data_IF_058655761988
#
_entry.id   IF_058655761988
#
_cell.length_a   1.000
_cell.length_b   1.000
_cell.length_c   1.000
_cell.angle_alpha   90.00
_cell.angle_beta   90.00
_cell.angle_gamma   90.00
#
_symmetry.space_group_name_H-M   'P 1'
#
loop_
_entity.id
_entity.type
_entity.pdbx_description
1 polymer ?
#
# COMPACT_ATOMS: atom_id res chain seq x y z
N UNK A 1 -48.19 21.58 10.58
CA UNK A 1 -46.94 22.20 9.77
C UNK A 1 -45.69 21.12 10.17
N UNK A 2 -45.51 20.40 9.22
CA UNK A 2 -44.64 19.10 9.59
C UNK A 2 -43.27 19.81 8.71
N UNK A 3 -42.48 19.50 9.39
CA UNK A 3 -40.82 20.14 8.71
C UNK A 3 -41.13 19.24 7.42
N UNK A 4 -40.74 19.96 6.10
CA UNK A 4 -40.14 19.27 4.68
C UNK A 4 -38.94 18.44 5.02
N UNK A 5 -39.50 16.92 4.62
CA UNK A 5 -38.93 16.25 4.74
C UNK A 5 -37.14 16.42 3.78
N UNK A 6 -36.29 16.54 4.18
CA UNK A 6 -35.02 16.48 3.12
C UNK A 6 -35.05 15.39 2.38
N UNK A 7 -35.20 16.21 0.60
CA UNK A 7 -34.69 14.90 0.01
C UNK A 7 -33.20 13.92 0.07
N UNK A 8 -33.30 12.76 -0.21
CA UNK A 8 -32.92 11.99 0.02
C UNK A 8 -31.16 12.49 -0.94
N UNK A 9 -29.40 12.60 -0.24
CA UNK A 9 -28.93 13.45 -0.83
C UNK A 9 -28.64 11.89 -2.35
N UNK A 10 -28.77 11.88 -3.15
CA UNK A 10 -28.35 11.00 -4.46
C UNK A 10 -26.95 11.66 -4.43
N UNK A 11 -25.70 10.68 -3.87
CA UNK A 11 -24.56 10.83 -4.59
C UNK A 11 -24.50 9.97 -5.51
N UNK A 12 -24.00 10.83 -6.84
CA UNK A 12 -23.68 10.32 -8.12
C UNK A 12 -22.64 8.92 -7.98
N UNK A 13 -23.36 8.12 -8.53
CA UNK A 13 -22.70 6.93 -8.66
C UNK A 13 -21.85 6.62 -9.81
N UNK A 14 -20.40 6.68 -9.14
CA UNK A 14 -19.60 6.20 -10.09
C UNK A 14 -19.48 4.89 -10.45
N UNK A 15 -18.44 4.94 -10.97
CA UNK A 15 -18.48 3.54 -11.63
C UNK A 15 -18.21 1.76 -10.95
N UNK A 16 -18.48 2.65 -9.34
CA UNK A 16 -18.36 1.45 -7.85
C UNK A 16 -19.52 1.43 -7.30
N UNK A 17 -19.91 0.17 -6.64
CA UNK A 17 -20.86 0.04 -5.88
C UNK A 17 -20.06 -0.45 -4.55
N UNK A 18 -20.19 0.33 -3.56
CA UNK A 18 -19.48 0.13 -2.35
C UNK A 18 -20.21 -1.59 -1.60
N UNK A 19 -20.51 -2.55 -1.55
CA UNK A 19 -21.07 -3.50 -0.33
C UNK A 19 -20.91 -3.30 0.94
N UNK A 20 -21.28 -3.13 1.74
CA UNK A 20 -21.15 -3.12 3.40
C UNK A 20 -19.87 -2.49 3.65
N UNK A 21 -19.89 -1.42 4.48
CA UNK A 21 -18.43 -0.93 5.33
C UNK A 21 -18.25 -1.58 7.31
N UNK A 22 -17.17 -2.42 6.88
CA UNK A 22 -17.02 -3.29 8.54
C UNK A 22 -16.05 -1.77 8.97
N UNK A 23 -16.04 -1.80 10.22
CA UNK A 23 -15.01 -1.03 11.28
C UNK A 23 -14.61 -1.47 12.64
N UNK A 24 -13.67 -1.69 12.40
CA UNK A 24 -13.05 -1.87 13.80
C UNK A 24 -11.83 -1.60 14.12
N UNK A 25 -10.77 -1.28 15.24
CA UNK A 25 -9.82 -0.54 15.68
C UNK A 25 -8.54 -1.63 15.64
N UNK A 26 -7.70 -0.65 14.89
CA UNK A 26 -5.88 -1.67 14.75
C UNK A 26 -5.45 -1.54 16.14
N UNK A 27 -5.09 -2.91 16.14
CA UNK A 27 -3.94 -2.97 17.42
C UNK A 27 -3.00 -3.10 17.04
N UNK A 28 -1.53 -2.33 17.50
CA UNK A 28 -0.71 -2.29 17.55
C UNK A 28 -0.04 -3.37 17.85
N UNK A 29 0.62 -4.08 16.47
CA UNK A 29 2.05 -5.19 16.78
C UNK A 29 2.97 -4.48 16.59
N UNK A 30 3.63 -3.35 16.69
CA UNK A 30 4.76 -3.16 16.20
C UNK A 30 5.17 -1.85 17.18
N UNK A 31 6.41 -1.84 18.10
CA UNK A 31 6.75 -1.08 18.78
C UNK A 31 6.84 0.70 18.53
N UNK A 32 6.07 1.56 19.54
CA UNK A 32 5.79 2.74 19.24
C UNK A 32 5.58 2.89 17.73
N UNK A 33 4.04 2.29 17.64
CA UNK A 33 3.29 2.42 16.41
C UNK A 33 2.56 3.71 16.80
N UNK A 34 2.86 4.26 15.59
CA UNK A 34 2.16 6.23 15.83
C UNK A 34 0.69 6.22 15.84
N UNK A 35 -0.11 5.45 14.96
CA UNK A 35 -1.23 5.88 14.56
C UNK A 35 -2.25 4.89 16.05
N UNK A 36 -3.15 6.17 16.34
CA UNK A 36 -4.69 5.48 16.96
C UNK A 36 -5.52 5.44 16.03
N UNK A 37 -5.80 4.24 15.16
CA UNK A 37 -6.65 4.40 14.31
C UNK A 37 -8.22 3.21 14.03
N UNK A 38 -8.81 3.23 13.59
CA UNK A 38 -9.94 2.34 12.92
C UNK A 38 -9.46 2.04 11.31
N UNK A 39 -9.50 0.50 11.13
CA UNK A 39 -9.69 0.42 9.79
C UNK A 39 -10.93 -0.03 9.35
N UNK A 40 -11.16 0.16 8.45
CA UNK A 40 -12.74 0.13 7.14
C UNK A 40 -12.51 -0.89 5.95
N UNK A 41 -13.05 -2.05 6.23
CA UNK A 41 -12.73 -2.74 5.87
C UNK A 41 -14.53 -2.94 4.62
N UNK A 42 -14.23 -3.16 3.78
CA UNK A 42 -15.57 -3.19 2.02
C UNK A 42 -14.99 -4.11 1.38
N UNK A 43 -15.97 -4.25 0.35
CA UNK A 43 -15.48 -4.20 -1.15
C UNK A 43 -16.18 -3.60 -2.20
N UNK A 44 -15.38 -3.50 -3.12
CA UNK A 44 -15.61 -2.34 -4.21
C UNK A 44 -16.23 -3.46 -5.48
N UNK A 45 -17.32 -3.13 -6.20
CA UNK A 45 -17.81 -3.59 -7.11
C UNK A 45 -17.33 -2.90 -8.46
N UNK A 46 -16.36 -3.07 -9.04
CA UNK A 46 -16.47 -2.36 -10.32
C UNK A 46 -16.41 -2.52 -12.11
N UNK A 47 -17.83 -2.16 -12.28
CA UNK A 47 -17.58 -2.72 -13.70
C UNK A 47 -17.25 -2.46 -15.15
N UNK A 48 -16.46 -3.25 -15.08
CA UNK A 48 -15.34 -2.92 -16.35
C UNK A 48 -15.90 -3.24 -17.52
N UNK A 49 -16.79 -2.32 -18.31
CA UNK A 49 -17.27 -2.16 -19.55
C UNK A 49 -16.14 -2.30 -20.87
N UNK A 50 -16.37 -3.19 -21.76
CA UNK A 50 -15.84 -3.12 -23.20
C UNK A 50 -16.99 -3.55 -24.26
N UNK A 51 -15.78 -2.84 -25.29
CA UNK A 51 -16.47 -2.71 -26.59
C UNK A 51 -16.51 -3.79 -27.66
N UNK A 52 -15.82 -4.79 -27.13
CA UNK A 52 -15.92 -5.91 -27.87
C UNK A 52 -15.94 -7.29 -27.25
N UNK A 53 -16.34 -7.59 -25.92
CA UNK A 53 -16.42 -8.79 -24.78
C UNK A 53 -18.06 -8.26 -23.72
N UNK A 54 -18.69 -9.20 -23.42
CA UNK A 54 -19.61 -8.79 -22.35
C UNK A 54 -18.30 -7.98 -21.52
N UNK A 55 -18.51 -6.82 -20.75
CA UNK A 55 -18.18 -6.40 -20.21
C UNK A 55 -17.91 -7.34 -18.79
N UNK A 56 -17.06 -6.96 -17.56
CA UNK A 56 -17.28 -7.77 -16.09
C UNK A 56 -16.95 -7.57 -15.08
N UNK A 57 -18.05 -7.44 -14.16
CA UNK A 57 -17.88 -7.22 -12.77
C UNK A 57 -16.43 -7.63 -12.13
N UNK A 58 -15.92 -6.92 -11.24
CA UNK A 58 -14.46 -7.35 -10.61
C UNK A 58 -15.00 -7.02 -9.29
N UNK A 59 -14.74 -7.46 -8.71
CA UNK A 59 -14.82 -7.37 -6.91
C UNK A 59 -13.65 -7.09 -6.63
N UNK A 60 -13.23 -6.43 -5.48
CA UNK A 60 -12.37 -5.58 -4.79
C UNK A 60 -12.44 -5.14 -3.79
N UNK A 61 -11.57 -6.41 -2.84
CA UNK A 61 -11.31 -5.83 -1.13
C UNK A 61 -10.38 -4.91 -1.46
N UNK A 62 -11.11 -3.47 -0.30
CA UNK A 62 -10.54 -2.48 0.46
C UNK A 62 -10.26 -2.46 1.59
N UNK A 63 -9.35 -1.93 2.53
CA UNK A 63 -9.05 -1.53 3.63
C UNK A 63 -8.54 0.00 3.64
N UNK A 64 -9.40 0.92 4.05
CA UNK A 64 -8.82 2.31 4.70
C UNK A 64 -8.64 2.16 6.28
N UNK A 65 -7.49 3.00 6.36
CA UNK A 65 -7.25 3.02 7.60
C UNK A 65 -6.97 4.48 7.94
N UNK A 66 -7.89 5.33 9.22
CA UNK A 66 -8.21 6.92 9.56
C UNK A 66 -7.39 7.45 9.88
N UNK A 67 -5.96 6.99 10.63
CA UNK A 67 -5.12 7.88 11.21
C UNK A 67 -3.96 7.82 10.61
N UNK A 68 -3.80 7.15 9.84
CA UNK A 68 -2.52 7.03 8.51
C UNK A 68 -3.00 7.79 7.43
N UNK A 69 -4.58 7.05 7.24
CA UNK A 69 -4.66 7.86 5.65
C UNK A 69 -4.34 6.83 4.74
N UNK A 70 -4.54 5.81 4.92
CA UNK A 70 -4.13 4.83 4.12
C UNK A 70 -4.67 3.82 3.38
N UNK A 71 -4.81 3.51 2.32
CA UNK A 71 -6.30 2.86 1.77
C UNK A 71 -5.16 1.79 0.50
N UNK A 72 -5.75 0.88 1.43
CA UNK A 72 -5.11 -0.87 0.60
C UNK A 72 -6.22 -1.56 -0.33
N UNK A 73 -5.82 -2.03 -1.06
CA UNK A 73 -6.42 -2.72 -2.37
C UNK A 73 -6.27 -4.12 -2.28
N UNK A 74 -6.57 -5.48 -1.83
CA UNK A 74 -6.74 -6.64 -2.21
C UNK A 74 -7.23 -7.33 -3.52
N UNK A 75 -6.83 -7.92 -4.82
CA UNK A 75 -7.77 -8.15 -5.92
C UNK A 75 -7.07 -9.83 -6.41
N UNK A 76 -8.19 -11.01 -6.15
CA UNK A 76 -7.67 -12.08 -6.63
C UNK A 76 -8.05 -12.46 -8.07
N UNK A 77 -7.19 -11.57 -9.17
CA UNK A 77 -7.46 -12.25 -10.12
C UNK A 77 -6.11 -10.86 -10.85
N UNK A 78 -5.64 -11.64 -11.31
CA UNK A 78 -4.63 -10.96 -12.51
C UNK A 78 -5.01 -9.90 -13.33
N UNK A 79 -4.66 -8.73 -13.12
CA UNK A 79 -5.48 -7.79 -13.58
C UNK A 79 -3.95 -6.65 -14.51
N UNK A 80 -4.22 -7.01 -15.54
CA UNK A 80 -4.10 -6.21 -16.55
C UNK A 80 -4.73 -4.68 -16.74
N UNK A 81 -5.63 -4.57 -16.08
CA UNK A 81 -6.09 -3.36 -15.87
C UNK A 81 -6.21 -2.73 -14.18
N UNK A 82 -5.15 -2.87 -14.04
CA UNK A 82 -5.20 -2.61 -12.38
C UNK A 82 -5.27 -1.21 -12.36
N UNK A 83 -4.28 -0.35 -13.15
CA UNK A 83 -4.32 0.83 -13.41
C UNK A 83 -5.46 2.08 -13.81
N UNK A 84 -6.40 1.05 -14.20
CA UNK A 84 -7.46 1.82 -14.66
C UNK A 84 -8.04 1.91 -13.24
N UNK A 85 -8.37 1.03 -12.68
CA UNK A 85 -9.44 0.55 -11.31
C UNK A 85 -8.58 1.71 -9.95
N UNK A 86 -7.28 1.69 -10.32
CA UNK A 86 -6.87 3.12 -9.09
C UNK A 86 -7.21 4.22 -9.67
N UNK A 87 -6.67 4.32 -11.14
CA UNK A 87 -7.08 5.70 -10.93
C UNK A 87 -8.47 6.42 -10.76
N UNK A 88 -10.00 5.21 -11.35
CA UNK A 88 -10.62 5.25 -10.84
C UNK A 88 -11.04 5.65 -9.67
N UNK A 89 -10.68 4.92 -8.68
CA UNK A 89 -10.83 5.08 -6.80
C UNK A 89 -10.35 6.59 -6.59
N UNK A 90 -8.94 6.68 -7.27
CA UNK A 90 -8.47 8.07 -6.85
C UNK A 90 -9.53 9.41 -7.12
N UNK A 91 -9.53 8.94 -8.12
CA UNK A 91 -10.64 9.99 -9.10
C UNK A 91 -12.09 9.99 -7.99
N UNK A 92 -12.44 8.83 -7.29
CA UNK A 92 -13.78 8.48 -6.75
C UNK A 92 -13.54 9.53 -5.09
N UNK A 93 -12.24 9.25 -4.70
CA UNK A 93 -12.04 9.60 -3.21
C UNK A 93 -10.73 10.47 -2.92
N UNK A 94 -11.37 12.23 -3.34
CA UNK A 94 -9.85 12.85 -3.65
C UNK A 94 -9.08 12.93 -2.28
N UNK A 95 -10.12 12.23 -0.82
CA UNK A 95 -8.98 12.70 -0.17
C UNK A 95 -8.43 11.77 0.39
N UNK A 96 -8.45 10.06 -0.19
CA UNK A 96 -7.48 9.30 0.04
C UNK A 96 -5.88 9.90 -0.38
N UNK A 97 -5.03 10.02 0.27
CA UNK A 97 -3.77 11.19 -0.02
C UNK A 97 -2.79 9.92 -0.79
N UNK A 98 -3.09 8.66 -1.03
CA UNK A 98 -2.11 7.53 -1.84
C UNK A 98 -2.99 6.15 -2.29
N UNK A 99 -3.45 5.98 -3.24
CA UNK A 99 -3.08 4.08 -3.66
C UNK A 99 -1.93 4.14 -3.63
N UNK A 100 -1.15 3.29 -2.98
CA UNK A 100 0.29 3.49 -3.13
C UNK A 100 0.84 2.61 -5.10
N UNK A 101 0.58 2.95 -5.63
CA UNK A 101 1.40 2.71 -6.92
C UNK A 101 2.72 4.19 -7.52
N UNK A 102 3.61 3.39 -7.23
CA UNK A 102 4.72 4.98 -7.34
C UNK A 102 5.24 5.39 -5.71
N UNK A 103 5.34 4.69 -4.66
CA UNK A 103 5.94 4.83 -3.71
C UNK A 103 7.12 6.04 -3.96
N UNK A 104 6.31 6.93 -4.39
CA UNK A 104 7.68 8.59 -4.05
C UNK A 104 7.43 8.79 -2.37
N UNK A 105 7.78 7.56 -1.69
CA UNK A 105 8.48 7.86 -0.41
C UNK A 105 10.12 8.74 -0.42
N UNK A 106 10.04 9.87 1.00
CA UNK A 106 10.99 9.77 1.14
C UNK A 106 11.98 8.96 1.06
N UNK A 107 13.28 8.91 -0.03
CA UNK A 107 14.34 7.62 -0.41
C UNK A 107 15.01 7.27 1.28
N UNK A 108 15.48 7.99 2.21
CA UNK A 108 15.41 7.88 3.44
C UNK A 108 14.03 7.23 4.58
N UNK A 109 12.96 7.39 3.89
CA UNK A 109 11.97 6.56 4.75
C UNK A 109 11.78 5.08 4.03
N UNK A 110 12.78 4.72 2.85
CA UNK A 110 11.80 3.45 2.17
C UNK A 110 13.38 2.94 2.59
N UNK A 111 14.80 3.28 3.12
CA UNK A 111 15.62 2.99 3.55
C UNK A 111 15.45 2.45 4.83
N UNK A 112 14.79 3.11 5.34
CA UNK A 112 14.71 3.21 7.39
C UNK A 112 13.35 1.68 7.30
N UNK A 113 12.68 1.53 6.84
CA UNK A 113 11.68 0.53 6.50
C UNK A 113 12.86 -1.00 5.68
N UNK A 114 13.35 -0.61 5.09
CA UNK A 114 14.28 -1.89 4.42
C UNK A 114 15.37 -2.07 5.54
N UNK A 115 15.67 -1.10 6.37
CA UNK A 115 16.76 -1.25 7.77
C UNK A 115 15.74 -2.15 8.53
N UNK A 116 14.51 -1.86 8.84
CA UNK A 116 13.92 -2.64 9.95
C UNK A 116 13.48 -3.97 9.68
N UNK A 117 14.51 -4.82 8.27
CA UNK A 117 14.05 -5.98 8.00
C UNK A 117 15.21 -7.13 8.77
N UNK A 118 15.03 -8.09 9.18
CA UNK A 118 16.09 -9.03 10.00
C UNK A 118 16.88 -9.97 8.98
N UNK A 119 16.61 -9.73 7.75
CA UNK A 119 17.43 -10.38 6.49
C UNK A 119 17.49 -9.56 5.42
N UNK A 120 18.08 -8.80 4.15
CA UNK A 120 18.72 -8.34 3.03
C UNK A 120 18.38 -9.57 2.29
N UNK A 121 17.80 -10.04 0.90
CA UNK A 121 17.60 -10.70 0.40
C UNK A 121 18.25 -9.80 -1.16
N UNK A 122 17.85 -8.79 -1.80
CA UNK A 122 18.14 -8.49 -2.50
C UNK A 122 17.99 -6.59 -2.64
N UNK A 123 18.75 -6.10 -2.77
CA UNK A 123 18.25 -4.63 -2.71
C UNK A 123 18.72 -3.62 -4.44
N UNK A 124 18.36 -3.35 -5.54
CA UNK A 124 18.93 -2.89 -6.37
C UNK A 124 18.74 -1.53 -5.88
N UNK A 125 19.57 -0.89 -6.38
CA UNK A 125 19.26 1.02 -6.91
C UNK A 125 19.97 1.53 -8.16
N UNK A 126 19.56 2.71 -8.11
CA UNK A 126 19.91 3.40 -9.24
C UNK A 126 20.82 4.03 -9.18
N UNK A 127 22.05 3.98 -9.77
CA UNK A 127 23.09 4.36 -10.44
C UNK A 127 23.46 5.00 -11.89
N UNK A 128 23.96 5.91 -12.17
CA UNK A 128 23.64 6.70 -13.74
C UNK A 128 22.77 6.55 -14.29
N UNK A 129 21.28 5.94 -13.83
CA UNK A 129 20.38 5.74 -14.90
C UNK A 129 20.43 4.10 -14.74
N UNK A 130 21.20 3.12 -14.28
CA UNK A 130 21.47 1.66 -14.61
C UNK A 130 21.07 1.27 -13.12
N UNK A 131 20.14 0.24 -13.33
CA UNK A 131 19.98 -0.70 -11.90
C UNK A 131 21.56 -1.16 -11.41
N UNK A 132 21.52 -1.47 -10.00
CA UNK A 132 22.90 -1.75 -9.69
C UNK A 132 22.72 -2.61 -8.37
N UNK A 133 23.21 -4.02 -8.02
CA UNK A 133 23.54 -4.67 -6.24
C UNK A 133 23.53 -3.36 -5.83
N UNK A 134 23.31 -3.00 -4.69
CA UNK A 134 23.46 -2.03 -3.56
C UNK A 134 25.21 -2.56 -2.94
N UNK A 135 25.19 -3.93 -2.87
CA UNK A 135 26.74 -4.20 -2.66
C UNK A 135 27.48 -4.16 -3.36
N UNK A 136 27.30 -3.69 -4.96
CA UNK A 136 28.68 -4.04 -6.07
C UNK A 136 28.62 -2.60 -6.42
N UNK A 137 28.33 -1.74 -5.39
CA UNK A 137 28.77 -0.32 -5.94
C UNK A 137 30.55 0.21 -5.61
N UNK A 138 31.28 -0.06 -6.69
CA UNK A 138 32.32 0.08 -6.54
C UNK A 138 32.80 1.73 -6.01
N UNK A 139 33.86 1.47 -4.93
CA UNK A 139 34.60 2.91 -4.48
C UNK A 139 33.43 3.87 -3.77
N UNK A 140 32.24 3.22 -3.01
CA UNK A 140 31.37 3.73 -1.74
C UNK A 140 31.03 2.41 -0.91
N UNK A 141 31.15 3.14 0.12
CA UNK A 141 30.80 2.10 1.45
C UNK A 141 29.31 2.26 1.44
N UNK A 142 29.10 0.94 1.74
CA UNK A 142 27.40 0.24 2.23
C UNK A 142 27.12 1.35 2.95
N UNK A 143 27.52 2.18 3.99
CA UNK A 143 26.59 3.28 4.62
C UNK A 143 26.63 4.44 3.96
N UNK A 144 27.53 4.82 2.84
CA UNK A 144 27.24 5.45 2.30
C UNK A 144 26.76 5.18 0.91
N UNK A 145 25.69 4.03 0.91
CA UNK A 145 24.58 3.75 -0.12
C UNK A 145 23.35 4.25 0.09
N UNK A 146 22.91 3.79 1.94
CA UNK A 146 21.99 4.04 2.37
C UNK A 146 21.78 5.50 2.56
N UNK A 147 20.31 5.92 1.81
CA UNK A 147 20.09 6.82 1.79
C UNK A 147 20.23 8.01 0.60
N UNK A 148 21.54 7.65 0.08
CA UNK A 148 21.71 8.59 -0.87
C UNK A 148 22.00 8.30 -2.37
N UNK A 149 21.31 6.89 -2.53
CA UNK A 149 20.80 6.33 -3.67
C UNK A 149 19.05 5.93 -3.63
N UNK A 150 18.52 6.21 -4.52
CA UNK A 150 16.95 5.49 -4.80
C UNK A 150 17.34 4.12 -5.39
N UNK A 151 16.61 3.69 -4.20
CA UNK A 151 16.29 1.80 -4.40
C UNK A 151 15.22 1.74 -5.55
N UNK A 152 15.44 1.23 -6.55
CA UNK A 152 14.48 0.95 -7.46
C UNK A 152 13.86 -0.74 -7.59
N UNK A 153 14.71 -1.53 -6.79
CA UNK A 153 13.74 -2.99 -6.34
C UNK A 153 15.05 -3.07 -5.00
N UNK A 154 13.47 -3.98 -4.00
CA UNK A 154 13.90 -4.36 -2.60
C UNK A 154 13.26 -5.38 -2.18
N UNK A 155 13.90 -6.56 -2.17
CA UNK A 155 13.46 -8.19 -1.68
C UNK A 155 14.01 -8.39 0.08
N UNK A 156 13.70 -8.56 1.06
CA UNK A 156 13.88 -8.36 2.24
C UNK A 156 13.23 -8.90 2.87
N UNK A 157 13.55 -9.75 4.04
CA UNK A 157 12.67 -11.13 5.24
C UNK A 157 12.52 -10.13 6.67
N UNK A 158 11.23 -10.26 7.08
CA UNK A 158 10.89 -10.24 8.30
C UNK A 158 10.32 -11.15 8.91
N UNK A 159 10.76 -11.55 10.08
CA UNK A 159 10.22 -12.09 11.18
C UNK A 159 9.55 -11.45 12.38
N UNK A 160 8.44 -11.94 12.76
CA UNK A 160 7.38 -11.69 13.39
C UNK A 160 6.85 -13.09 14.37
N UNK A 161 7.06 -13.31 15.22
CA UNK A 161 6.55 -14.38 16.30
C UNK A 161 7.41 -15.62 15.71
N UNK A 162 8.18 -15.63 15.18
CA UNK A 162 8.73 -16.47 14.47
C UNK A 162 7.88 -17.33 12.68
N UNK A 163 7.30 -16.68 12.47
CA UNK A 163 7.23 -16.49 11.18
C UNK A 163 7.80 -15.51 10.04
N UNK A 164 8.31 -16.31 9.10
CA UNK A 164 8.76 -15.50 8.06
C UNK A 164 8.19 -14.78 7.18
N UNK A 165 8.05 -13.46 6.59
CA UNK A 165 7.43 -12.72 5.88
C UNK A 165 8.50 -12.42 4.51
N UNK A 166 8.57 -12.84 3.75
CA UNK A 166 8.65 -12.05 2.65
C UNK A 166 8.20 -10.93 2.16
N UNK A 167 9.04 -9.68 2.20
CA UNK A 167 8.27 -8.76 1.19
C UNK A 167 9.40 -7.98 0.13
N UNK A 168 8.65 -7.74 -1.04
CA UNK A 168 9.17 -7.21 -2.22
C UNK A 168 8.51 -5.75 -2.43
N UNK A 169 9.80 -4.81 -2.65
CA UNK A 169 9.20 -3.21 -3.24
C UNK A 169 10.13 -3.49 -4.48
N UNK A 170 9.07 -3.18 -5.86
CA UNK A 170 9.15 -2.50 -6.54
C UNK A 170 8.60 -1.42 -7.31
N UNK A 171 9.25 -0.54 -8.21
CA UNK A 171 8.53 0.26 -8.87
C UNK A 171 7.55 1.60 -8.16
N UNK A 172 7.84 1.55 -6.29
CA UNK A 172 6.76 1.84 -5.89
C UNK A 172 5.83 1.24 -5.32
N UNK A 173 5.50 0.27 -5.45
CA UNK A 173 4.57 -0.86 -5.17
C UNK A 173 5.31 -2.06 -3.89
N UNK A 174 4.55 -2.50 -3.19
CA UNK A 174 4.96 -3.18 -2.14
C UNK A 174 4.06 -4.56 -2.33
N UNK A 175 4.31 -5.65 -2.68
CA UNK A 175 4.10 -6.78 -2.01
C UNK A 175 5.00 -7.63 -0.86
N UNK A 176 3.57 -8.10 -0.29
CA UNK A 176 4.02 -8.85 0.90
C UNK A 176 3.53 -10.46 0.66
N UNK A 177 4.40 -11.30 0.68
CA UNK A 177 4.28 -12.43 0.49
C UNK A 177 4.12 -13.18 2.35
N UNK A 178 2.92 -13.73 2.46
CA UNK A 178 2.79 -14.40 3.74
C UNK A 178 1.39 -14.95 3.74
N UNK A 179 1.28 -16.08 4.54
CA UNK A 179 0.02 -17.16 4.24
C UNK A 179 -0.62 -16.45 6.27
N UNK A 180 -0.06 -15.50 6.57
CA UNK A 180 -0.31 -15.25 8.04
C UNK A 180 -0.58 -13.93 8.48
N UNK A 181 -2.55 -13.57 8.53
CA UNK A 181 -3.26 -12.20 8.82
C UNK A 181 -2.18 -11.43 9.45
N UNK A 182 -1.67 -12.00 11.16
CA UNK A 182 -1.18 -10.97 11.45
C UNK A 182 0.39 -10.34 11.13
N UNK A 183 1.17 -11.22 10.03
CA UNK A 183 2.26 -10.93 9.45
C UNK A 183 1.81 -9.90 8.23
N UNK A 184 0.92 -9.94 7.48
CA UNK A 184 0.97 -9.11 6.61
C UNK A 184 0.16 -7.53 7.53
N UNK A 185 -0.50 -7.96 8.60
CA UNK A 185 -0.61 -7.05 10.03
C UNK A 185 0.87 -5.73 10.58
N UNK A 186 1.77 -6.54 10.55
CA UNK A 186 2.73 -6.38 11.26
C UNK A 186 3.75 -5.42 10.13
N UNK A 187 3.64 -6.18 9.26
CA UNK A 187 4.22 -5.12 8.01
C UNK A 187 3.73 -4.04 7.10
N UNK A 188 2.41 -4.12 7.49
CA UNK A 188 1.38 -2.75 6.83
C UNK A 188 1.93 -1.53 8.47
N UNK A 189 1.68 -2.05 9.67
CA UNK A 189 2.06 -1.07 10.19
C UNK A 189 3.49 -0.66 10.80
N UNK A 190 4.36 -1.11 10.18
CA UNK A 190 6.03 -1.16 10.26
C UNK A 190 6.54 0.02 8.38
N UNK A 191 5.14 -0.30 7.77
CA UNK A 191 5.28 0.68 6.94
C UNK A 191 4.60 1.73 7.32
N UNK A 192 3.57 1.67 7.88
CA UNK A 192 3.15 3.27 8.34
C UNK A 192 3.88 4.25 9.26
N UNK A 193 4.56 3.39 10.22
CA UNK A 193 5.79 3.71 11.21
C UNK A 193 7.13 4.08 10.29
N UNK A 194 7.53 3.69 9.54
CA UNK A 194 8.71 4.00 8.80
C UNK A 194 8.76 5.23 7.77
N UNK A 195 7.65 4.75 6.81
CA UNK A 195 7.18 5.51 5.32
C UNK A 195 6.41 6.41 5.85
N UNK A 196 5.25 6.41 6.94
CA UNK A 196 4.03 7.41 6.50
C UNK A 196 4.83 8.54 7.71
N UNK A 197 4.45 8.15 8.90
CA UNK A 197 5.04 8.97 9.98
C UNK A 197 6.46 9.52 9.95
N UNK A 198 7.50 8.76 9.89
CA UNK A 198 8.72 8.67 9.82
C UNK A 198 8.94 10.00 8.54
N UNK A 199 8.33 10.06 7.71
CA UNK A 199 8.84 11.63 6.64
C UNK A 199 8.44 12.76 7.07
N UNK A 200 8.90 13.18 8.39
CA UNK A 200 8.35 14.22 9.50
C UNK A 200 9.78 14.68 9.81
#
# INVERSE_FOLDING_TARGET
MEPPEEPPVQRDSGPFEISDIESSPVKPLVERYPFEQYKHEGTLIYDEESSYTPGRSINVDFEYRDGSNLFIVEYKTDLSSTERLVREIETAVPQIERIYRNLHAAEDALWRFLESADRILEINVLVNGKETPYDEIEGVPREDVIGNYAIENAIVGLNHQGNNITVHYEHGTLQIESDWEQGTEFVIQLFEREILHGSK
#
